data_IF_545916984209
#
_entry.id   IF_545916984209
#
_cell.length_a   1.000
_cell.length_b   1.000
_cell.length_c   1.000
_cell.angle_alpha   90.00
_cell.angle_beta   90.00
_cell.angle_gamma   90.00
#
_symmetry.space_group_name_H-M   'P 1'
#
loop_
_entity.id
_entity.type
_entity.pdbx_description
1 polymer ?
#
# COMPACT_ATOMS: atom_id res chain seq x y z
N UNK A 1 -34.55 -41.81 40.05
CA UNK A 1 -32.96 -40.84 39.77
C UNK A 1 -33.36 -39.41 39.04
N UNK A 2 -32.63 -38.56 39.53
CA UNK A 2 -33.50 -37.24 38.97
C UNK A 2 -32.23 -36.95 38.02
N UNK A 3 -32.43 -36.88 36.96
CA UNK A 3 -31.52 -35.95 35.52
C UNK A 3 -30.97 -34.25 36.06
N UNK A 4 -30.15 -34.12 36.15
CA UNK A 4 -29.88 -32.86 36.29
C UNK A 4 -29.54 -32.38 34.52
N UNK A 5 -29.83 -31.33 33.56
CA UNK A 5 -29.31 -31.12 32.21
C UNK A 5 -28.80 -30.23 32.95
N UNK A 6 -27.27 -29.94 33.22
CA UNK A 6 -26.58 -28.77 33.06
C UNK A 6 -26.17 -28.08 31.60
N UNK A 7 -27.25 -26.90 31.56
CA UNK A 7 -27.12 -26.06 30.09
C UNK A 7 -25.91 -25.59 30.38
N UNK A 8 -24.99 -26.33 29.89
CA UNK A 8 -23.93 -25.43 29.31
C UNK A 8 -23.56 -23.79 28.35
N UNK A 9 -23.65 -23.41 29.18
CA UNK A 9 -23.91 -21.57 28.23
C UNK A 9 -22.38 -21.73 27.25
N UNK A 10 -22.33 -21.73 26.47
CA UNK A 10 -21.19 -21.19 25.41
C UNK A 10 -21.08 -19.76 25.42
N UNK A 11 -20.40 -19.38 26.59
CA UNK A 11 -20.33 -17.60 25.29
C UNK A 11 -19.77 -17.31 24.68
N UNK A 12 -20.16 -17.16 23.45
CA UNK A 12 -19.39 -16.85 22.56
C UNK A 12 -18.74 -15.57 22.51
N UNK A 13 -17.58 -15.42 22.76
CA UNK A 13 -16.77 -14.43 23.12
C UNK A 13 -16.80 -13.56 22.16
N UNK A 14 -17.08 -12.25 21.76
CA UNK A 14 -17.05 -11.30 20.73
C UNK A 14 -15.82 -10.93 20.44
N UNK A 15 -15.89 -11.59 19.22
CA UNK A 15 -14.92 -11.25 17.61
C UNK A 15 -15.05 -9.94 17.61
N UNK A 16 -14.17 -9.14 17.53
CA UNK A 16 -14.24 -7.43 17.48
C UNK A 16 -14.38 -7.54 15.69
N UNK A 17 -15.66 -6.59 16.01
CA UNK A 17 -16.76 -6.32 14.64
C UNK A 17 -16.36 -5.66 13.27
N UNK A 18 -15.11 -5.23 13.88
CA UNK A 18 -13.93 -4.22 12.42
C UNK A 18 -12.75 -4.43 13.34
N UNK A 19 -12.00 -5.00 12.19
CA UNK A 19 -9.91 -4.78 12.34
C UNK A 19 -9.84 -3.95 10.64
N UNK A 20 -9.70 -2.59 11.36
CA UNK A 20 -9.21 -2.03 10.36
C UNK A 20 -7.74 -1.91 10.30
N UNK A 21 -7.10 -2.64 9.60
CA UNK A 21 -5.67 -3.01 9.06
C UNK A 21 -4.96 -1.95 8.14
N UNK A 22 -3.96 -1.04 8.39
CA UNK A 22 -3.69 -0.43 6.79
C UNK A 22 -2.28 -1.24 6.97
N UNK A 23 -1.77 -1.10 5.85
CA UNK A 23 0.00 -1.60 5.51
C UNK A 23 0.62 -1.07 4.48
N UNK A 24 1.86 -0.48 4.54
CA UNK A 24 2.54 -0.41 3.50
C UNK A 24 4.30 -0.42 3.49
N UNK A 25 4.84 -0.56 2.36
CA UNK A 25 6.30 -1.31 2.27
C UNK A 25 6.95 -0.02 2.55
N UNK A 26 8.01 -0.48 3.85
CA UNK A 26 8.71 0.74 4.55
C UNK A 26 10.61 0.98 3.88
N UNK A 27 10.51 -0.38 3.43
CA UNK A 27 12.16 -0.42 3.05
C UNK A 27 12.55 -1.54 2.00
N UNK A 28 13.03 -1.06 0.50
CA UNK A 28 12.73 0.54 0.16
C UNK A 28 11.54 1.02 0.06
N UNK A 29 11.13 2.23 0.44
CA UNK A 29 10.25 2.89 0.44
C UNK A 29 9.13 2.60 -0.41
N UNK A 30 8.06 2.18 -0.71
CA UNK A 30 6.88 2.74 -2.02
C UNK A 30 6.97 4.29 -2.59
N UNK A 31 6.39 4.00 -3.29
CA UNK A 31 6.55 5.07 -4.19
C UNK A 31 5.81 6.90 -3.57
N UNK A 32 4.58 5.94 -2.84
CA UNK A 32 3.85 7.03 -2.09
C UNK A 32 3.98 7.09 -0.75
N UNK A 33 5.04 6.40 -0.15
CA UNK A 33 5.82 6.12 1.10
C UNK A 33 6.84 7.10 0.96
N UNK A 34 8.05 7.34 -0.21
CA UNK A 34 8.84 7.67 -0.62
C UNK A 34 8.10 9.29 -0.47
N UNK A 35 7.00 9.41 -1.17
CA UNK A 35 6.55 10.97 -1.40
C UNK A 35 5.95 11.94 -0.54
N UNK A 36 5.49 10.72 0.58
CA UNK A 36 5.26 11.18 1.85
C UNK A 36 6.70 11.84 2.37
N UNK A 37 7.39 10.94 3.02
CA UNK A 37 8.59 10.97 3.86
C UNK A 37 9.49 12.44 3.22
N UNK A 38 9.62 12.32 2.14
CA UNK A 38 11.02 12.68 1.86
C UNK A 38 10.38 14.30 1.28
N UNK A 39 8.55 14.17 1.29
CA UNK A 39 8.22 15.43 0.83
C UNK A 39 7.95 15.78 -0.91
N UNK A 40 8.43 14.90 -1.51
CA UNK A 40 8.87 15.13 -2.69
C UNK A 40 7.66 14.21 -3.88
N UNK A 41 7.03 15.25 -3.85
CA UNK A 41 5.64 14.89 -4.47
C UNK A 41 4.88 15.96 -5.41
N UNK A 42 3.64 15.47 -6.31
CA UNK A 42 3.14 16.44 -6.71
C UNK A 42 2.04 16.27 -5.61
N UNK A 43 0.77 17.02 -5.62
CA UNK A 43 -0.27 17.10 -5.17
C UNK A 43 -1.99 16.85 -6.19
N UNK A 44 -0.96 17.08 -7.15
CA UNK A 44 -1.54 16.82 -8.91
C UNK A 44 -1.81 15.36 -9.03
N UNK A 45 -2.91 14.62 -8.86
CA UNK A 45 -3.12 12.96 -9.44
C UNK A 45 -2.69 12.97 -10.57
N UNK A 46 -2.76 13.74 -11.89
CA UNK A 46 -2.10 13.53 -12.86
C UNK A 46 -1.15 14.13 -13.37
N UNK A 47 -0.54 14.37 -12.38
CA UNK A 47 1.46 14.66 -12.54
C UNK A 47 1.96 13.59 -12.77
N UNK A 48 2.51 13.25 -13.87
CA UNK A 48 3.34 11.53 -14.37
C UNK A 48 4.79 12.18 -13.62
N UNK A 49 5.11 13.45 -14.07
CA UNK A 49 6.52 13.76 -13.51
C UNK A 49 7.20 13.42 -12.32
N UNK A 50 5.96 13.13 -10.98
CA UNK A 50 6.56 13.13 -9.54
C UNK A 50 5.89 12.54 -8.85
N UNK A 51 6.09 11.45 -8.02
CA UNK A 51 5.50 10.53 -7.29
C UNK A 51 4.16 11.58 -6.63
N UNK A 52 2.58 10.76 -6.49
CA UNK A 52 1.89 11.28 -5.82
C UNK A 52 2.12 11.62 -4.27
N UNK A 53 2.23 12.91 -4.26
CA UNK A 53 1.86 12.95 -2.50
C UNK A 53 0.74 12.71 -2.30
N UNK A 54 0.61 11.90 -1.08
CA UNK A 54 -1.08 11.80 -0.48
C UNK A 54 -0.86 11.39 0.96
N UNK A 55 -1.97 11.94 2.02
CA UNK A 55 -1.85 11.96 3.50
C UNK A 55 -1.83 10.72 3.84
N UNK A 56 -2.69 9.95 3.28
CA UNK A 56 -3.16 8.55 3.39
C UNK A 56 -2.01 7.53 3.02
N UNK A 57 -1.35 7.67 2.48
CA UNK A 57 0.04 6.99 1.85
C UNK A 57 -0.02 5.59 2.48
N UNK A 58 -0.32 5.49 3.60
CA UNK A 58 -0.43 4.36 4.60
C UNK A 58 -1.68 2.82 4.15
N UNK A 59 -2.67 3.54 3.37
CA UNK A 59 -3.90 2.62 3.16
C UNK A 59 -4.13 2.72 1.56
N UNK A 60 -3.44 2.40 1.07
CA UNK A 60 -4.06 1.65 -0.20
C UNK A 60 -4.59 0.61 -0.66
N UNK A 61 -6.00 0.85 -0.79
CA UNK A 61 -7.24 -0.56 -0.41
C UNK A 61 -7.20 -1.13 -1.95
N UNK A 62 -6.89 -0.44 -2.93
CA UNK A 62 -7.03 -1.25 -3.96
C UNK A 62 -5.61 -1.99 -4.78
N UNK A 63 -5.64 -2.73 -5.79
CA UNK A 63 -4.34 -3.32 -6.23
C UNK A 63 -4.49 -4.42 -7.67
N UNK A 64 -3.75 -5.14 -8.07
CA UNK A 64 -4.04 -6.43 -8.89
C UNK A 64 -4.46 -5.80 -10.32
N UNK A 65 -4.78 -6.73 -11.17
CA UNK A 65 -5.14 -5.89 -12.75
C UNK A 65 -5.63 -5.00 -13.19
N UNK A 66 -6.69 -4.52 -12.34
CA UNK A 66 -7.52 -3.45 -12.58
C UNK A 66 -6.80 -1.78 -12.05
N UNK A 67 -6.10 -1.87 -11.12
CA UNK A 67 -5.45 -0.64 -10.48
C UNK A 67 -3.85 -0.62 -10.50
N UNK A 68 -3.52 -1.72 -11.14
CA UNK A 68 -2.20 -2.17 -11.24
C UNK A 68 -0.79 -2.23 -9.77
N UNK A 69 -0.10 -2.42 -10.30
CA UNK A 69 1.00 -3.37 -9.44
C UNK A 69 1.51 -2.92 -8.01
N UNK A 70 1.45 -1.23 -8.20
CA UNK A 70 1.66 -0.31 -7.52
C UNK A 70 0.35 0.18 -6.61
N UNK A 71 -0.60 -0.32 -6.38
CA UNK A 71 -2.18 0.39 -5.67
C UNK A 71 -2.65 1.38 -6.04
N UNK A 72 -3.79 1.44 -5.20
CA UNK A 72 -4.47 2.81 -5.31
C UNK A 72 -5.31 2.59 -4.30
N UNK A 73 -6.00 4.36 -4.06
CA UNK A 73 -6.60 4.38 -3.25
C UNK A 73 -7.76 5.51 -3.71
N UNK A 74 -9.07 5.28 -3.88
CA UNK A 74 -10.28 5.96 -4.33
C UNK A 74 -9.70 5.74 -5.91
N UNK A 75 -10.25 7.36 -6.55
CA UNK A 75 -9.61 7.58 -7.96
C UNK A 75 -7.93 7.98 -8.03
N UNK A 76 -7.14 7.73 -6.76
CA UNK A 76 -5.92 8.30 -7.50
C UNK A 76 -5.09 6.67 -7.46
N UNK A 77 -4.08 6.66 -8.47
CA UNK A 77 -3.31 5.29 -8.74
C UNK A 77 -1.89 5.51 -8.61
N UNK A 78 -0.97 4.86 -8.05
CA UNK A 78 0.10 5.02 -7.73
C UNK A 78 1.54 4.85 -8.61
N UNK A 79 0.49 3.52 -9.90
CA UNK A 79 0.99 2.50 -11.34
C UNK A 79 1.49 3.72 -11.72
N UNK A 80 2.74 3.65 -12.93
CA UNK A 80 2.84 4.81 -13.47
C UNK A 80 2.56 4.39 -15.04
N UNK A 81 2.28 4.82 -16.20
CA UNK A 81 2.19 4.42 -17.37
C UNK A 81 3.31 3.49 -17.97
N UNK A 82 2.92 2.35 -18.94
CA UNK A 82 3.53 1.21 -19.05
C UNK A 82 5.36 1.64 -20.11
N UNK A 83 4.82 2.59 -20.43
CA UNK A 83 5.21 3.56 -21.66
C UNK A 83 6.55 4.44 -20.93
N UNK A 84 6.05 4.33 -19.66
CA UNK A 84 7.52 5.33 -19.19
C UNK A 84 7.41 6.99 -19.50
N UNK A 85 6.31 7.12 -19.99
CA UNK A 85 6.08 8.25 -20.45
C UNK A 85 4.99 9.31 -19.58
N UNK A 86 5.21 11.00 -19.86
CA UNK A 86 3.88 11.39 -18.99
C UNK A 86 2.89 11.42 -20.54
N UNK A 87 1.76 12.07 -19.90
CA UNK A 87 0.82 12.22 -20.99
C UNK A 87 1.02 13.26 -21.98
N UNK A 88 2.27 14.30 -21.21
CA UNK A 88 3.30 15.04 -22.31
C UNK A 88 4.45 14.16 -23.38
N UNK A 89 4.09 13.10 -23.26
CA UNK A 89 5.01 11.98 -23.97
C UNK A 89 6.62 12.28 -23.40
N UNK A 90 7.09 12.91 -22.49
CA UNK A 90 8.07 13.25 -21.39
C UNK A 90 8.38 12.23 -20.85
N UNK A 91 9.92 11.59 -21.18
CA UNK A 91 10.36 10.54 -20.01
C UNK A 91 10.06 10.78 -18.41
N UNK A 92 9.51 9.60 -17.81
CA UNK A 92 9.36 9.59 -16.59
C UNK A 92 10.75 9.36 -16.19
N UNK A 93 11.15 10.27 -14.34
CA UNK A 93 12.72 10.15 -13.72
C UNK A 93 12.34 9.09 -13.50
N UNK A 94 13.99 8.27 -13.61
CA UNK A 94 14.14 6.46 -13.17
C UNK A 94 14.49 7.47 -11.55
N UNK A 95 14.70 6.81 -10.87
CA UNK A 95 14.84 7.17 -9.76
C UNK A 95 14.95 5.89 -8.65
N UNK A 96 15.72 4.99 -8.54
CA UNK A 96 15.88 3.81 -7.95
C UNK A 96 16.35 4.16 -6.36
N UNK A 97 15.44 3.57 -5.49
CA UNK A 97 15.74 4.11 -4.09
C UNK A 97 16.81 3.38 -3.12
N UNK A 98 17.16 1.87 -4.04
CA UNK A 98 18.15 0.95 -3.56
C UNK A 98 18.52 0.36 -4.87
N UNK A 99 20.15 -0.47 -4.83
CA UNK A 99 20.63 -1.48 -5.78
C UNK A 99 21.16 -2.50 -4.83
N UNK A 100 20.31 -4.06 -6.02
CA UNK A 100 20.91 -4.96 -5.49
C UNK A 100 21.79 -5.57 -6.65
N UNK A 101 22.60 -6.84 -5.71
CA UNK A 101 22.85 -7.48 -6.64
C UNK A 101 22.20 -8.87 -6.90
N UNK A 102 22.79 -9.41 -8.43
CA UNK A 102 21.73 -10.59 -8.42
C UNK A 102 22.24 -11.93 -7.12
N UNK A 103 21.19 -12.41 -6.88
CA UNK A 103 21.27 -13.39 -6.15
C UNK A 103 21.11 -13.03 -4.56
N UNK A 104 21.62 -11.20 -4.07
CA UNK A 104 21.86 -10.82 -2.59
C UNK A 104 20.48 -11.42 -1.93
N UNK A 105 20.51 -11.86 -0.81
CA UNK A 105 19.29 -11.57 0.37
C UNK A 105 19.29 -10.33 0.77
N UNK A 106 17.93 -9.69 0.43
CA UNK A 106 17.90 -8.22 0.30
C UNK A 106 16.63 -8.19 1.69
N UNK A 107 16.95 -7.43 2.87
CA UNK A 107 15.51 -7.27 3.71
C UNK A 107 14.94 -6.38 3.19
N UNK A 108 13.61 -7.04 2.91
CA UNK A 108 12.16 -5.86 2.92
C UNK A 108 11.62 -5.35 4.36
N UNK A 109 11.07 -4.74 4.31
CA UNK A 109 10.28 -4.31 5.85
C UNK A 109 8.73 -3.72 5.50
N UNK A 110 7.55 -4.33 5.29
CA UNK A 110 6.60 -3.39 5.78
C UNK A 110 5.80 -3.60 7.25
N UNK A 111 5.30 -2.39 7.29
CA UNK A 111 4.30 -1.64 8.59
C UNK A 111 3.25 -2.34 8.34
N UNK A 112 2.32 -2.90 9.39
CA UNK A 112 1.00 -2.40 9.90
C UNK A 112 0.78 -1.87 10.30
N UNK A 113 -0.75 -0.92 10.41
CA UNK A 113 -1.11 0.25 11.47
C UNK A 113 -2.60 -0.56 11.72
#
# INVERSE_FOLDING_TARGET
MKLVTACTIISFASFPDSTDAHGYAWQPYSRNSYAHEEGVGSSNPDSDTLPLRFYGHRGLEFGGDRFGACGARRERRFTLPSDWLTASGIPLPFQPQATYTEGEVIEIKSVIT
#
